data_IF_316195401487
#
_entry.id   IF_316195401487
#
_cell.length_a   1.000
_cell.length_b   1.000
_cell.length_c   1.000
_cell.angle_alpha   90.00
_cell.angle_beta   90.00
_cell.angle_gamma   90.00
#
_symmetry.space_group_name_H-M   'P 1'
#
loop_
_entity.id
_entity.type
_entity.pdbx_description
1 polymer ?
#
# COMPACT_ATOMS: atom_id res chain seq x y z
N UNK A 1 3.38 -10.71 3.29
CA UNK A 1 3.14 -12.07 3.89
C UNK A 1 4.00 -13.15 3.47
N UNK A 2 3.54 -13.47 2.34
CA UNK A 2 4.87 -14.38 1.46
C UNK A 2 6.00 -14.44 1.87
N UNK A 3 7.07 -13.72 2.22
CA UNK A 3 8.67 -13.62 2.08
C UNK A 3 8.35 -14.68 3.43
N UNK A 4 8.06 -14.29 4.41
CA UNK A 4 8.17 -15.11 5.49
C UNK A 4 7.81 -16.78 5.16
N UNK A 5 6.54 -16.98 4.52
CA UNK A 5 6.18 -17.71 4.77
C UNK A 5 6.97 -18.60 3.47
N UNK A 6 7.46 -18.04 2.67
CA UNK A 6 8.32 -19.11 1.62
C UNK A 6 10.13 -19.33 2.80
N UNK A 7 10.39 -18.85 3.46
CA UNK A 7 11.38 -18.89 4.46
C UNK A 7 10.92 -20.22 5.28
N UNK A 8 9.63 -19.89 6.15
CA UNK A 8 9.27 -21.28 6.68
C UNK A 8 9.23 -22.27 6.08
N UNK A 9 8.72 -21.86 4.88
CA UNK A 9 8.43 -23.63 3.63
C UNK A 9 9.67 -23.90 3.88
N UNK A 10 10.72 -23.36 3.79
CA UNK A 10 12.15 -23.99 3.30
C UNK A 10 13.01 -24.90 4.49
N UNK A 11 12.61 -23.48 5.77
CA UNK A 11 12.73 -24.76 7.40
C UNK A 11 12.23 -25.73 7.06
N UNK A 12 10.76 -26.06 6.79
CA UNK A 12 10.15 -27.24 7.41
C UNK A 12 10.92 -27.96 6.05
N UNK A 13 11.60 -27.94 4.67
CA UNK A 13 12.02 -28.99 4.29
C UNK A 13 13.07 -29.29 4.54
N UNK A 14 13.86 -28.93 5.54
CA UNK A 14 15.02 -29.12 6.36
C UNK A 14 14.09 -30.28 7.06
N UNK A 15 13.52 -29.88 7.96
CA UNK A 15 13.04 -31.11 8.70
C UNK A 15 12.32 -32.31 8.21
N UNK A 16 11.39 -31.96 6.73
CA UNK A 16 11.22 -33.46 6.02
C UNK A 16 12.64 -33.93 5.65
N UNK A 17 13.86 -33.73 5.70
CA UNK A 17 15.01 -34.29 5.62
C UNK A 17 15.80 -34.57 6.17
N UNK A 18 15.17 -34.64 7.30
CA UNK A 18 15.67 -35.14 8.75
C UNK A 18 16.92 -34.96 9.53
N UNK A 19 17.55 -33.71 8.71
CA UNK A 19 19.01 -33.31 9.52
C UNK A 19 18.78 -32.84 11.11
N UNK A 20 19.92 -33.70 11.32
CA UNK A 20 20.03 -33.55 12.90
C UNK A 20 20.88 -32.10 13.59
N UNK A 21 21.54 -31.66 12.86
CA UNK A 21 22.22 -30.58 12.73
C UNK A 21 21.98 -29.19 12.77
N UNK A 22 21.78 -28.18 13.52
CA UNK A 22 20.82 -26.85 13.14
C UNK A 22 21.78 -25.38 12.78
N UNK A 23 22.48 -25.48 11.73
CA UNK A 23 22.67 -23.86 11.85
C UNK A 23 21.91 -23.12 11.86
N UNK A 24 22.03 -22.20 13.18
CA UNK A 24 21.51 -20.43 13.57
C UNK A 24 20.96 -19.87 12.68
N UNK A 25 21.02 -19.82 11.13
CA UNK A 25 21.13 -18.25 10.49
C UNK A 25 20.02 -18.76 9.72
N UNK A 26 18.86 -17.91 9.88
CA UNK A 26 17.82 -18.10 9.40
C UNK A 26 17.59 -17.56 7.98
N UNK A 27 18.77 -17.31 7.33
CA UNK A 27 18.98 -16.86 5.67
C UNK A 27 18.50 -17.56 4.47
N UNK A 28 17.88 -17.70 3.85
CA UNK A 28 17.57 -18.29 2.57
C UNK A 28 18.54 -18.87 2.07
N UNK A 29 19.62 -17.95 1.51
CA UNK A 29 21.14 -18.98 1.04
C UNK A 29 21.62 -19.67 2.05
N UNK A 30 21.84 -19.05 3.60
CA UNK A 30 22.35 -19.80 4.37
C UNK A 30 21.44 -21.60 4.52
N UNK A 31 20.88 -21.29 4.33
CA UNK A 31 18.96 -22.48 4.04
C UNK A 31 19.52 -23.49 2.96
N UNK A 32 19.23 -22.71 1.68
CA UNK A 32 19.46 -23.72 0.81
C UNK A 32 21.43 -23.94 0.40
N UNK A 33 22.23 -23.32 0.71
CA UNK A 33 23.10 -24.03 1.00
C UNK A 33 23.63 -25.32 2.00
N UNK A 34 23.05 -25.36 3.27
CA UNK A 34 22.87 -26.08 4.10
C UNK A 34 22.02 -27.42 3.36
N UNK A 35 21.07 -27.35 2.67
CA UNK A 35 20.74 -28.28 2.78
C UNK A 35 21.02 -28.95 0.86
N UNK A 36 21.55 -28.58 0.37
CA UNK A 36 22.50 -28.74 -0.92
C UNK A 36 23.75 -29.34 -0.46
N UNK A 37 24.71 -29.35 0.68
CA UNK A 37 25.80 -29.91 1.29
C UNK A 37 25.59 -30.84 1.90
N UNK A 38 24.83 -30.85 2.86
CA UNK A 38 24.19 -32.73 3.17
C UNK A 38 23.35 -33.43 2.24
N UNK A 39 23.34 -33.04 1.52
CA UNK A 39 22.40 -34.05 0.19
C UNK A 39 22.52 -35.58 0.31
N UNK A 40 23.65 -36.22 1.11
CA UNK A 40 24.27 -37.52 1.11
C UNK A 40 23.74 -37.98 2.53
N UNK A 41 23.61 -37.30 3.27
CA UNK A 41 22.68 -38.08 4.38
C UNK A 41 20.85 -38.59 4.44
N UNK A 42 20.55 -37.81 2.85
CA UNK A 42 18.94 -38.10 2.66
C UNK A 42 18.56 -39.93 3.51
N UNK A 43 17.66 -39.63 4.12
CA UNK A 43 16.95 -40.65 4.56
C UNK A 43 15.91 -40.57 3.56
N UNK A 44 15.53 -41.48 2.34
CA UNK A 44 14.62 -41.38 1.29
C UNK A 44 13.62 -41.86 2.14
N UNK A 45 12.88 -42.47 2.54
CA UNK A 45 11.87 -43.39 3.29
C UNK A 45 11.29 -41.67 3.90
N UNK A 46 11.54 -41.03 4.68
CA UNK A 46 10.98 -40.41 5.18
C UNK A 46 10.81 -39.20 4.20
N UNK A 47 11.52 -38.47 3.30
CA UNK A 47 10.97 -37.68 1.87
C UNK A 47 10.01 -38.35 1.00
N UNK A 48 9.92 -39.18 0.94
CA UNK A 48 8.82 -40.46 -0.07
C UNK A 48 7.80 -40.10 0.76
N UNK A 49 7.57 -40.20 2.19
CA UNK A 49 6.39 -40.31 3.23
C UNK A 49 5.96 -38.87 3.40
N UNK A 50 6.74 -37.67 3.15
CA UNK A 50 6.27 -36.49 3.14
C UNK A 50 5.57 -36.04 1.73
N UNK A 51 6.22 -36.41 0.99
CA UNK A 51 6.20 -35.95 -0.38
C UNK A 51 4.32 -36.75 -0.90
N UNK A 52 4.22 -37.44 -0.33
CA UNK A 52 2.93 -38.74 -0.30
C UNK A 52 2.13 -37.95 0.61
N UNK A 53 2.64 -37.70 1.55
CA UNK A 53 1.15 -36.91 2.63
C UNK A 53 0.98 -35.33 2.04
N UNK A 54 2.26 -34.50 1.47
CA UNK A 54 2.07 -33.20 1.09
C UNK A 54 0.98 -33.74 -0.13
N UNK A 55 1.39 -34.15 -1.54
CA UNK A 55 0.43 -34.36 -2.38
C UNK A 55 -1.03 -34.87 -1.85
N UNK A 56 -1.24 -35.69 -0.85
CA UNK A 56 -2.71 -35.68 -0.52
C UNK A 56 -3.57 -34.77 -0.02
N UNK A 57 -2.26 -33.81 1.15
CA UNK A 57 -2.96 -32.61 1.60
C UNK A 57 -3.24 -31.74 0.77
N UNK A 58 -2.60 -31.90 -0.60
CA UNK A 58 -2.79 -30.64 -1.55
C UNK A 58 -3.80 -31.21 -2.53
N UNK A 59 -4.18 -32.67 -2.71
CA UNK A 59 -5.69 -32.96 -3.96
C UNK A 59 -6.68 -32.63 -3.01
N UNK A 60 -6.38 -32.97 -1.24
CA UNK A 60 -7.47 -32.76 -0.37
C UNK A 60 -8.05 -31.47 -0.20
N UNK A 61 -7.14 -30.61 -0.51
CA UNK A 61 -7.41 -28.88 -0.91
C UNK A 61 -7.86 -28.69 -1.99
N UNK A 62 -7.66 -29.27 -2.84
CA UNK A 62 -8.25 -29.02 -4.77
C UNK A 62 -9.76 -29.60 -4.47
N UNK A 63 -9.60 -30.77 -4.08
CA UNK A 63 -11.16 -31.20 -3.96
C UNK A 63 -12.07 -30.19 -3.18
N UNK A 64 -11.59 -29.57 -1.73
CA UNK A 64 -12.57 -29.00 -0.69
C UNK A 64 -12.23 -27.51 -1.49
N UNK A 65 -11.36 -27.59 -2.44
CA UNK A 65 -11.77 -25.43 -3.20
C UNK A 65 -12.62 -25.87 -4.00
N UNK A 66 -13.62 -26.23 -4.45
CA UNK A 66 -15.20 -25.99 -5.03
C UNK A 66 -16.02 -25.24 -4.73
N UNK A 67 -16.38 -24.52 -4.73
CA UNK A 67 -16.08 -22.58 -4.55
C UNK A 67 -17.54 -22.26 -3.50
N UNK A 68 -16.98 -22.29 -2.17
CA UNK A 68 -17.37 -20.95 -1.66
C UNK A 68 -16.36 -20.28 -0.77
N UNK A 69 -16.15 -19.34 -0.74
CA UNK A 69 -15.31 -17.82 -0.27
C UNK A 69 -14.83 -18.50 0.86
N UNK A 70 -13.95 -18.74 1.34
CA UNK A 70 -12.83 -17.85 2.61
C UNK A 70 -11.57 -18.92 2.57
N UNK A 71 -10.67 -17.42 2.18
CA UNK A 71 -8.62 -17.63 2.20
C UNK A 71 -9.03 -17.30 3.15
N UNK A 72 -8.57 -17.84 4.36
CA UNK A 72 -8.34 -18.17 5.38
C UNK A 72 -7.82 -19.12 6.50
N UNK A 73 -6.33 -18.68 6.83
CA UNK A 73 -5.36 -20.20 7.64
C UNK A 73 -5.10 -18.54 8.36
N UNK A 74 -4.54 -18.85 9.54
CA UNK A 74 -5.53 -20.23 10.56
C UNK A 74 -6.44 -20.08 11.48
N UNK A 75 -7.45 -20.68 10.61
CA UNK A 75 -9.38 -20.96 11.42
C UNK A 75 -9.50 -22.19 11.49
N UNK A 76 -7.88 -23.63 10.91
CA UNK A 76 -7.94 -24.48 10.79
C UNK A 76 -9.13 -25.46 11.85
N UNK A 77 -8.65 -24.93 13.50
CA UNK A 77 -9.25 -25.83 14.01
C UNK A 77 -10.94 -25.71 14.29
N UNK A 78 -11.71 -24.02 14.41
CA UNK A 78 -12.81 -23.34 14.36
C UNK A 78 -13.40 -23.31 13.21
N UNK A 79 -12.63 -23.14 12.21
CA UNK A 79 -13.34 -23.80 10.70
C UNK A 79 -13.94 -24.73 10.58
N UNK A 80 -13.04 -26.23 10.27
CA UNK A 80 -13.17 -27.10 10.60
C UNK A 80 -14.35 -27.60 11.38
N UNK A 81 -14.49 -27.24 12.60
CA UNK A 81 -15.76 -27.19 13.68
C UNK A 81 -17.06 -27.16 12.82
N UNK A 82 -16.68 -25.11 12.56
CA UNK A 82 -17.77 -24.62 12.05
C UNK A 82 -18.68 -25.32 10.97
N UNK A 83 -17.75 -25.46 10.00
CA UNK A 83 -18.26 -26.80 8.80
C UNK A 83 -18.64 -28.26 8.71
N UNK A 84 -18.23 -28.74 9.87
CA UNK A 84 -18.76 -30.13 10.77
C UNK A 84 -20.08 -30.01 11.30
N UNK A 85 -20.63 -28.90 11.42
CA UNK A 85 -21.80 -27.99 12.14
C UNK A 85 -21.94 -28.40 13.26
N UNK A 86 -20.44 -28.32 14.27
CA UNK A 86 -20.70 -28.04 15.32
C UNK A 86 -21.05 -26.96 16.36
N UNK A 87 -22.23 -26.74 17.14
CA UNK A 87 -22.70 -25.38 17.58
C UNK A 87 -22.61 -25.70 19.00
N UNK A 88 -21.66 -26.17 19.63
CA UNK A 88 -21.45 -25.91 20.88
C UNK A 88 -19.90 -26.46 21.55
N UNK A 89 -19.39 -25.67 22.58
CA UNK A 89 -17.87 -25.94 22.80
C UNK A 89 -17.78 -27.33 23.26
N UNK A 90 -18.66 -28.37 23.69
CA UNK A 90 -18.08 -29.50 24.11
C UNK A 90 -17.12 -30.48 22.35
N UNK A 91 -17.52 -29.61 21.52
CA UNK A 91 -16.23 -30.09 20.43
C UNK A 91 -15.08 -29.68 20.83
N UNK A 92 -14.85 -28.86 21.34
CA UNK A 92 -13.05 -28.70 21.77
C UNK A 92 -12.76 -29.76 22.98
N UNK A 93 -14.27 -30.44 23.82
CA UNK A 93 -13.57 -31.38 24.78
C UNK A 93 -13.32 -32.67 24.24
N UNK A 94 -14.10 -33.03 23.31
CA UNK A 94 -14.07 -34.25 22.79
C UNK A 94 -12.99 -34.29 21.72
N UNK A 95 -12.35 -32.93 20.94
CA UNK A 95 -11.09 -32.95 20.25
C UNK A 95 -9.81 -33.11 21.26
N UNK A 96 -9.94 -32.51 22.65
CA UNK A 96 -8.96 -32.72 24.03
C UNK A 96 -9.16 -34.02 24.31
N UNK A 97 -9.66 -34.92 24.15
CA UNK A 97 -9.77 -36.27 24.71
C UNK A 97 -9.41 -37.03 23.84
N UNK A 98 -9.84 -37.01 22.41
CA UNK A 98 -9.27 -37.91 21.08
C UNK A 98 -7.82 -38.01 21.00
N UNK A 99 -7.32 -36.19 21.06
CA UNK A 99 -5.85 -36.16 20.80
C UNK A 99 -5.13 -36.51 22.25
N UNK A 100 -5.95 -36.68 23.71
CA UNK A 100 -5.04 -37.10 24.73
C UNK A 100 -4.87 -38.71 24.67
N UNK A 101 -6.19 -39.56 23.72
CA UNK A 101 -5.77 -40.82 23.64
C UNK A 101 -4.71 -41.07 22.73
N UNK A 102 -4.59 -40.40 21.56
CA UNK A 102 -3.65 -40.64 20.44
C UNK A 102 -2.33 -40.71 20.96
N UNK A 103 -2.02 -39.68 21.46
CA UNK A 103 -0.91 -39.02 22.66
C UNK A 103 -0.34 -39.84 23.59
N UNK A 104 -1.28 -41.02 23.88
CA UNK A 104 -1.06 -41.91 25.29
C UNK A 104 -0.77 -43.20 24.35
N UNK A 105 -1.32 -43.89 23.31
CA UNK A 105 -1.59 -45.20 22.98
C UNK A 105 -0.60 -45.00 21.34
N UNK A 106 -0.38 -44.13 20.80
CA UNK A 106 0.06 -43.87 19.40
C UNK A 106 1.75 -42.83 19.43
N UNK A 107 1.88 -42.93 20.84
CA UNK A 107 3.28 -42.14 21.14
C UNK A 107 4.53 -42.74 20.92
N UNK A 108 4.88 -44.51 20.62
CA UNK A 108 5.64 -45.14 20.03
C UNK A 108 5.46 -44.83 18.32
N UNK A 109 4.32 -45.38 17.89
CA UNK A 109 4.19 -45.17 16.50
C UNK A 109 4.91 -43.81 15.80
N UNK A 110 4.50 -42.76 16.37
CA UNK A 110 5.12 -41.17 16.09
C UNK A 110 6.53 -40.71 16.59
N UNK A 111 7.50 -41.82 16.93
CA UNK A 111 8.58 -41.13 17.29
C UNK A 111 9.50 -40.60 15.80
N UNK A 112 9.30 -40.82 15.11
CA UNK A 112 9.89 -40.19 13.97
C UNK A 112 9.01 -39.36 12.63
N UNK A 113 8.03 -39.65 12.79
CA UNK A 113 6.96 -39.69 11.82
C UNK A 113 6.10 -37.99 11.86
N UNK A 114 6.15 -37.58 12.86
CA UNK A 114 5.33 -36.17 13.47
C UNK A 114 6.27 -35.39 12.87
N UNK A 115 7.56 -35.11 12.77
CA UNK A 115 8.10 -33.83 12.40
C UNK A 115 8.04 -33.33 10.66
N UNK A 116 8.20 -34.99 9.99
CA UNK A 116 8.03 -35.18 8.81
C UNK A 116 6.21 -34.74 8.52
N UNK A 117 5.46 -35.45 8.94
CA UNK A 117 3.68 -35.08 8.90
C UNK A 117 3.56 -33.40 9.30
N UNK A 118 4.46 -32.43 10.31
CA UNK A 118 4.02 -31.50 10.28
C UNK A 118 4.40 -30.31 9.43
N UNK A 119 6.11 -30.93 8.99
CA UNK A 119 6.39 -29.96 8.06
C UNK A 119 5.55 -29.88 6.45
N UNK A 120 4.88 -30.94 6.41
CA UNK A 120 4.33 -31.06 5.10
C UNK A 120 3.00 -30.39 5.40
N UNK A 121 2.03 -30.30 6.80
CA UNK A 121 0.49 -29.54 6.98
C UNK A 121 1.21 -27.91 6.93
N UNK A 122 2.57 -27.61 7.64
CA UNK A 122 3.11 -26.13 7.34
C UNK A 122 3.20 -25.63 6.13
N UNK A 123 3.81 -26.75 5.33
CA UNK A 123 4.38 -25.79 3.90
C UNK A 123 2.73 -26.03 3.03
N UNK A 124 1.84 -27.27 3.01
CA UNK A 124 0.60 -27.08 2.69
C UNK A 124 -0.13 -25.54 2.80
N UNK A 125 0.05 -25.10 4.31
CA UNK A 125 -0.72 -24.05 4.46
C UNK A 125 -0.29 -23.09 4.18
N UNK A 126 1.10 -22.50 4.04
CA UNK A 126 1.67 -21.39 3.46
C UNK A 126 1.49 -21.56 1.86
N UNK A 127 1.88 -21.88 1.38
CA UNK A 127 1.16 -22.10 0.10
C UNK A 127 -0.15 -21.36 -0.08
N UNK A 128 -1.06 -21.66 1.15
CA UNK A 128 -2.32 -21.07 0.53
C UNK A 128 -1.90 -19.74 1.19
N UNK A 129 -1.31 -18.90 2.01
CA UNK A 129 -0.78 -17.76 2.40
C UNK A 129 -0.53 -16.29 0.98
N UNK A 130 -0.05 -16.95 0.25
CA UNK A 130 0.40 -15.98 -1.18
C UNK A 130 -0.27 -15.51 -2.02
N UNK A 131 -1.31 -14.31 -2.25
CA UNK A 131 -2.39 -13.54 -2.84
C UNK A 131 -1.46 -13.23 -3.77
N UNK A 132 -1.15 -14.57 -4.84
CA UNK A 132 -0.44 -14.12 -6.39
C UNK A 132 -1.37 -13.23 -7.03
N UNK A 133 -2.54 -13.16 -7.13
CA UNK A 133 -3.92 -12.28 -7.76
C UNK A 133 -3.35 -10.69 -7.31
N UNK A 134 -3.34 -10.51 -5.63
CA UNK A 134 -3.33 -9.03 -5.47
C UNK A 134 -1.99 -8.58 -5.68
N UNK A 135 -0.73 -9.36 -5.57
CA UNK A 135 0.36 -8.79 -6.69
C UNK A 135 0.47 -8.56 -8.24
N UNK A 136 -0.55 -9.28 -8.93
CA UNK A 136 -0.98 -8.93 -10.30
C UNK A 136 -1.67 -7.88 -10.42
N UNK A 137 -2.96 -7.43 -9.17
CA UNK A 137 -3.49 -6.37 -9.35
C UNK A 137 -2.39 -5.32 -9.04
N UNK A 138 -1.78 -4.95 -8.27
CA UNK A 138 -1.20 -4.34 -7.91
C UNK A 138 0.20 -3.75 -8.79
N UNK A 139 0.66 -4.50 -9.50
CA UNK A 139 1.55 -3.83 -10.73
C UNK A 139 0.84 -3.61 -11.46
N UNK A 140 -0.52 -3.24 -11.88
CA UNK A 140 -1.27 -2.47 -13.14
C UNK A 140 -1.89 -1.00 -12.15
N UNK A 141 -2.17 -0.98 -10.92
CA UNK A 141 -2.43 0.00 -10.18
C UNK A 141 -1.39 0.93 -10.07
N UNK A 142 -0.14 0.64 -9.30
CA UNK A 142 0.69 1.41 -8.96
C UNK A 142 2.19 0.39 -8.81
N UNK A 143 2.84 1.23 -9.94
CA UNK A 143 4.35 0.17 -9.89
C UNK A 143 5.21 0.78 -8.98
N UNK A 144 5.03 1.73 -8.73
CA UNK A 144 5.87 2.06 -7.26
C UNK A 144 5.43 1.42 -6.21
N UNK A 145 4.03 0.76 -5.72
CA UNK A 145 3.75 -0.07 -4.79
C UNK A 145 4.03 -1.50 -5.12
N UNK A 146 4.54 -1.85 -6.06
CA UNK A 146 5.08 -3.11 -6.31
C UNK A 146 6.50 -3.14 -6.07
N UNK A 147 6.83 -2.12 -6.41
CA UNK A 147 8.28 -2.09 -5.98
C UNK A 147 8.72 -2.12 -5.02
N UNK A 148 7.69 -1.53 -4.09
CA UNK A 148 7.97 -1.86 -2.39
C UNK A 148 8.11 -3.01 -1.90
N UNK A 149 6.25 -3.52 -2.10
CA UNK A 149 6.56 -5.03 -1.66
C UNK A 149 7.20 -5.99 -2.26
N UNK A 150 7.62 -5.87 -3.63
CA UNK A 150 8.64 -6.92 -4.02
C UNK A 150 9.94 -6.28 -3.41
N UNK A 151 10.42 -5.05 -2.97
CA UNK A 151 11.73 -4.79 -1.99
C UNK A 151 11.60 -5.15 -0.74
N UNK A 152 10.42 -5.66 -0.07
CA UNK A 152 10.22 -5.88 0.90
C UNK A 152 10.46 -7.73 1.03
N UNK A 153 9.93 -7.90 0.17
CA UNK A 153 9.57 -9.75 -0.14
C UNK A 153 10.91 -9.97 -0.20
N UNK A 154 12.09 -9.09 -0.91
CA UNK A 154 13.35 -9.78 -1.92
C UNK A 154 14.07 -9.52 0.09
N UNK A 155 13.90 -8.83 0.59
CA UNK A 155 14.53 -8.21 1.80
C UNK A 155 14.29 -9.36 2.73
N UNK A 156 12.96 -9.59 2.67
CA UNK A 156 12.91 -10.81 3.79
C UNK A 156 13.43 -12.51 3.33
N UNK A 157 13.55 -12.58 1.92
CA UNK A 157 13.71 -13.60 1.62
C UNK A 157 15.44 -13.91 1.31
N UNK A 158 15.75 -12.64 0.97
CA UNK A 158 17.30 -12.57 0.66
C UNK A 158 18.11 -12.36 2.39
N UNK A 159 17.32 -11.36 2.92
CA UNK A 159 18.53 -10.71 4.17
C UNK A 159 18.37 -11.85 5.32
N UNK A 160 16.55 -11.31 6.29
CA UNK A 160 16.25 -12.09 7.18
C UNK A 160 14.69 -11.45 7.28
N UNK A 161 13.89 -11.75 8.30
CA UNK A 161 12.55 -11.87 8.26
C UNK A 161 12.94 -10.09 9.20
N UNK A 162 13.38 -10.12 10.04
CA UNK A 162 13.76 -8.89 10.85
C UNK A 162 14.39 -7.83 9.86
N UNK A 163 15.27 -7.54 8.70
CA UNK A 163 15.68 -6.78 8.13
C UNK A 163 14.66 -6.37 7.42
N UNK A 164 14.17 -7.55 6.55
CA UNK A 164 12.92 -7.26 5.35
C UNK A 164 11.90 -6.51 5.70
N UNK A 165 11.20 -6.44 7.26
CA UNK A 165 10.22 -5.67 7.95
C UNK A 165 10.71 -4.46 8.35
N UNK A 166 12.15 -3.99 8.81
CA UNK A 166 12.86 -2.49 8.44
C UNK A 166 12.47 -2.13 7.26
N UNK A 167 13.05 -2.47 6.60
CA UNK A 167 13.39 -2.15 4.56
C UNK A 167 11.96 -1.46 4.31
N UNK A 168 10.79 -2.59 4.70
CA UNK A 168 9.55 -2.92 4.35
C UNK A 168 8.71 -1.40 5.13
N UNK A 169 8.93 -0.92 6.15
CA UNK A 169 8.77 -0.26 7.00
C UNK A 169 9.19 1.21 7.05
N UNK A 170 10.92 0.84 6.32
CA UNK A 170 11.52 2.64 5.85
C UNK A 170 11.13 3.32 4.56
N UNK A 171 10.40 2.07 3.49
CA UNK A 171 10.16 2.40 2.16
C UNK A 171 8.67 3.19 2.57
N UNK A 172 7.92 2.31 3.03
CA UNK A 172 6.33 2.74 3.12
C UNK A 172 6.73 4.19 4.03
N UNK A 173 7.20 4.69 5.08
CA UNK A 173 7.33 5.89 5.73
C UNK A 173 7.90 6.99 4.49
N UNK A 174 8.86 6.48 4.15
CA UNK A 174 9.36 7.48 3.02
C UNK A 174 8.77 7.58 1.55
N UNK A 175 7.83 6.50 1.08
CA UNK A 175 7.05 6.98 0.31
C UNK A 175 5.32 7.76 0.47
N UNK A 176 5.51 7.76 1.81
CA UNK A 176 4.40 8.47 2.38
C UNK A 176 4.81 9.87 2.38
N UNK A 177 6.10 10.54 2.93
CA UNK A 177 7.02 11.55 3.13
C UNK A 177 6.79 12.02 1.34
N UNK A 178 7.39 11.47 0.62
CA UNK A 178 7.45 11.77 -0.68
C UNK A 178 6.56 12.20 -1.08
N UNK A 179 5.41 11.65 -0.97
CA UNK A 179 4.25 11.72 -1.23
C UNK A 179 3.33 13.27 -0.80
N UNK A 180 3.89 13.57 0.22
CA UNK A 180 3.39 14.46 1.06
C UNK A 180 4.05 15.75 0.76
N UNK A 181 5.42 15.91 0.32
CA UNK A 181 6.51 16.80 -0.40
C UNK A 181 6.29 17.10 -1.42
N UNK A 182 5.48 15.96 -2.56
CA UNK A 182 5.11 16.67 -4.03
C UNK A 182 4.04 16.52 -4.09
N UNK A 183 2.71 16.87 -3.92
CA UNK A 183 1.47 17.85 -4.21
C UNK A 183 1.38 18.13 -5.35
N UNK A 184 0.31 17.52 -6.14
CA UNK A 184 -0.37 17.29 -7.38
C UNK A 184 -1.37 18.35 -7.58
N UNK A 185 -0.66 19.29 -8.60
CA UNK A 185 -1.19 20.27 -8.70
C UNK A 185 -1.85 20.53 -10.07
N UNK A 186 -3.22 21.23 -10.46
CA UNK A 186 -3.94 20.78 -11.64
C UNK A 186 -4.26 21.99 -12.14
N UNK A 187 -4.43 22.25 -13.11
CA UNK A 187 -5.08 23.55 -13.80
C UNK A 187 -6.27 23.21 -14.10
N UNK A 188 -7.34 24.54 -13.59
CA UNK A 188 -8.92 24.59 -14.13
C UNK A 188 -9.17 25.30 -15.19
N UNK A 189 -10.07 24.52 -15.87
CA UNK A 189 -10.56 25.31 -16.99
C UNK A 189 -12.27 25.75 -16.86
N UNK A 190 -13.01 26.51 -17.34
CA UNK A 190 -14.76 26.52 -17.09
C UNK A 190 -15.58 25.88 -18.59
N UNK A 191 -15.98 25.35 -17.81
CA UNK A 191 -17.03 24.36 -18.97
C UNK A 191 -17.98 25.08 -19.70
N UNK A 192 -18.08 25.13 -21.12
CA UNK A 192 -19.19 26.05 -21.36
C UNK A 192 -20.74 25.82 -21.31
N UNK A 193 -21.19 27.06 -21.13
CA UNK A 193 -22.52 26.98 -20.76
C UNK A 193 -22.41 26.07 -19.28
N UNK A 194 -21.89 26.10 -18.07
CA UNK A 194 -22.39 25.88 -16.72
C UNK A 194 -20.96 27.32 -15.71
N UNK A 195 -20.90 27.27 -14.59
CA UNK A 195 -20.34 27.70 -13.78
C UNK A 195 -19.73 26.92 -12.80
N UNK A 196 -19.36 25.75 -13.55
CA UNK A 196 -18.28 24.89 -13.30
C UNK A 196 -16.67 24.50 -14.06
N UNK A 197 -16.06 24.61 -12.70
CA UNK A 197 -14.69 24.37 -13.39
C UNK A 197 -14.05 23.22 -13.11
N UNK A 198 -13.43 22.93 -13.83
CA UNK A 198 -12.91 21.67 -14.20
C UNK A 198 -11.49 21.53 -14.74
N UNK A 199 -11.30 19.98 -14.22
CA UNK A 199 -9.70 20.11 -14.89
C UNK A 199 -9.43 19.81 -16.52
N UNK A 200 -8.67 20.27 -17.01
CA UNK A 200 -8.22 20.87 -18.33
C UNK A 200 -7.74 19.44 -19.02
N UNK A 201 -6.96 18.57 -18.45
CA UNK A 201 -6.38 17.38 -18.50
C UNK A 201 -7.24 16.43 -18.50
N UNK A 202 -8.38 16.12 -17.84
CA UNK A 202 -9.31 15.04 -17.88
C UNK A 202 -10.37 15.36 -18.92
N UNK A 203 -10.97 17.18 -18.94
CA UNK A 203 -12.11 17.00 -19.49
C UNK A 203 -11.48 18.21 -21.17
N UNK A 204 -11.69 17.91 -22.05
CA UNK A 204 -10.84 18.42 -23.46
C UNK A 204 -11.84 19.92 -23.67
N UNK A 205 -13.16 19.27 -23.63
CA UNK A 205 -13.98 20.81 -23.26
C UNK A 205 -13.90 21.78 -22.45
N UNK A 206 -13.15 21.87 -21.44
CA UNK A 206 -12.55 22.92 -20.58
C UNK A 206 -11.78 23.82 -21.04
N UNK A 207 -12.28 25.40 -21.40
CA UNK A 207 -11.08 26.26 -21.96
C UNK A 207 -11.04 27.15 -20.91
N UNK A 208 -9.69 27.21 -20.67
CA UNK A 208 -8.72 28.37 -19.89
C UNK A 208 -9.08 29.98 -20.72
N UNK A 209 -9.28 30.40 -19.10
CA UNK A 209 -9.89 32.35 -19.51
C UNK A 209 -8.58 32.85 -19.57
N UNK A 210 -8.39 33.84 -21.13
CA UNK A 210 -6.95 34.12 -21.19
C UNK A 210 -7.13 35.44 -19.79
N UNK A 211 -5.48 35.32 -19.85
CA UNK A 211 -5.17 35.99 -18.58
C UNK A 211 -5.55 35.81 -17.08
N UNK A 212 -6.18 34.31 -17.26
CA UNK A 212 -6.41 34.15 -15.68
C UNK A 212 -6.31 32.65 -15.68
N UNK A 213 -5.15 32.53 -14.36
CA UNK A 213 -4.18 31.19 -14.38
C UNK A 213 -5.12 30.70 -12.88
N UNK A 214 -6.07 29.40 -13.15
CA UNK A 214 -6.91 28.92 -11.98
C UNK A 214 -6.32 27.74 -12.00
N UNK A 215 -5.46 27.53 -10.50
CA UNK A 215 -4.63 26.30 -9.97
C UNK A 215 -5.10 25.95 -8.47
N UNK A 216 -5.69 24.64 -9.14
CA UNK A 216 -6.12 24.08 -7.72
C UNK A 216 -5.25 23.10 -6.78
N UNK A 217 -4.81 23.25 -5.68
CA UNK A 217 -4.07 22.29 -5.14
C UNK A 217 -4.76 21.36 -3.91
N UNK A 218 -4.57 20.40 -4.42
CA UNK A 218 -5.39 18.71 -3.83
C UNK A 218 -4.83 18.41 -2.26
N UNK A 219 -4.23 19.30 -2.02
CA UNK A 219 -3.24 18.89 -0.87
C UNK A 219 -2.98 20.06 0.18
N UNK A 220 -2.65 19.92 1.75
CA UNK A 220 -2.27 20.83 2.58
C UNK A 220 -1.09 21.25 2.16
N UNK A 221 -1.00 22.44 2.83
CA UNK A 221 0.17 23.04 2.18
C UNK A 221 1.32 22.92 3.77
N UNK A 222 2.22 22.29 3.87
CA UNK A 222 3.13 22.36 4.64
C UNK A 222 4.62 22.81 4.62
N UNK A 223 5.61 23.28 5.61
CA UNK A 223 6.89 23.71 5.14
C UNK A 223 7.28 23.23 4.31
N UNK A 224 6.98 21.52 4.81
CA UNK A 224 8.13 20.71 3.70
C UNK A 224 7.78 21.03 2.52
N UNK A 225 6.63 20.83 1.48
CA UNK A 225 6.05 21.41 0.03
C UNK A 225 6.07 22.51 -0.56
N UNK A 226 5.80 23.48 0.90
CA UNK A 226 5.90 24.94 0.42
C UNK A 226 6.76 25.63 -0.60
N UNK A 227 7.47 25.01 -1.01
CA UNK A 227 9.41 25.33 -2.15
C UNK A 227 9.11 24.78 -3.37
N UNK A 228 8.09 23.40 -3.41
CA UNK A 228 7.90 22.87 -4.43
C UNK A 228 6.88 23.81 -4.87
N UNK A 229 5.75 23.41 -4.24
CA UNK A 229 4.48 24.27 -4.82
C UNK A 229 5.09 26.06 -5.25
N UNK A 230 5.93 26.16 -4.75
CA UNK A 230 6.08 27.89 -5.14
C UNK A 230 7.15 27.44 -6.17
N UNK A 231 7.90 27.19 -6.50
CA UNK A 231 8.87 26.69 -7.93
C UNK A 231 7.62 26.53 -8.83
N UNK A 232 6.52 25.58 -8.77
CA UNK A 232 5.54 25.07 -9.99
C UNK A 232 4.80 25.88 -10.08
N UNK A 233 4.32 26.50 -8.98
CA UNK A 233 3.07 27.95 -9.59
C UNK A 233 4.00 28.63 -10.40
N UNK A 234 5.25 29.48 -9.96
CA UNK A 234 6.12 29.91 -10.36
C UNK A 234 6.65 29.95 -11.83
N UNK A 235 6.57 28.46 -12.15
CA UNK A 235 7.24 28.09 -13.48
C UNK A 235 5.30 27.76 -13.98
N UNK A 236 4.14 27.80 -13.97
CA UNK A 236 3.08 27.93 -14.23
C UNK A 236 2.50 29.65 -14.52
N UNK A 237 2.87 30.13 -13.98
CA UNK A 237 2.55 31.80 -14.11
C UNK A 237 3.61 32.21 -15.38
N UNK A 238 4.92 31.70 -15.43
CA UNK A 238 6.16 32.58 -16.13
C UNK A 238 5.56 32.25 -17.57
N UNK A 239 4.62 31.95 -18.58
CA UNK A 239 3.59 32.81 -19.51
C UNK A 239 2.81 33.65 -19.72
N UNK A 240 2.67 34.10 -18.23
CA UNK A 240 2.16 35.40 -17.97
C UNK A 240 2.69 36.90 -18.11
N UNK A 241 2.96 37.68 -18.69
CA UNK A 241 3.59 39.20 -18.70
C UNK A 241 2.87 39.82 -18.20
N UNK A 242 3.00 40.08 -16.88
CA UNK A 242 2.23 40.89 -15.83
C UNK A 242 2.34 40.79 -14.53
N UNK A 243 1.97 42.38 -13.81
CA UNK A 243 1.93 42.44 -12.36
C UNK A 243 1.03 41.16 -12.06
N UNK A 244 1.33 40.39 -10.86
CA UNK A 244 1.15 38.60 -10.42
C UNK A 244 -0.15 39.59 -9.16
N UNK A 245 -1.61 39.24 -9.31
CA UNK A 245 -2.24 39.57 -7.97
C UNK A 245 -2.86 38.30 -8.10
N UNK A 246 -2.38 37.63 -6.32
CA UNK A 246 -2.56 36.50 -5.77
C UNK A 246 -4.50 37.01 -5.33
N UNK A 247 -5.30 35.89 -5.70
CA UNK A 247 -6.54 35.73 -5.43
C UNK A 247 -6.97 34.29 -4.65
N UNK A 248 -7.44 34.35 -3.38
CA UNK A 248 -7.90 32.65 -2.98
C UNK A 248 -9.82 32.97 -2.92
N UNK A 249 -9.79 31.76 -3.47
CA UNK A 249 -10.92 31.22 -3.96
C UNK A 249 -11.50 29.71 -2.58
N UNK A 250 -12.47 30.13 -1.83
CA UNK A 250 -13.17 28.80 -1.09
C UNK A 250 -11.96 28.40 -0.06
N UNK A 251 -11.69 29.39 0.95
CA UNK A 251 -10.82 29.01 1.82
C UNK A 251 -10.96 28.50 3.05
N UNK A 252 -10.99 27.27 3.78
CA UNK A 252 -11.89 26.95 4.71
C UNK A 252 -11.34 27.42 6.19
N UNK A 253 -12.63 27.10 7.22
CA UNK A 253 -12.86 27.97 8.49
C UNK A 253 -11.08 27.92 9.30
N UNK A 254 -10.71 27.33 9.50
CA UNK A 254 -9.35 26.96 9.63
C UNK A 254 -8.24 27.19 9.33
N UNK A 255 -8.47 27.29 7.65
CA UNK A 255 -6.79 28.07 6.90
C UNK A 255 -7.25 29.76 7.16
N UNK A 256 -8.76 30.35 6.86
CA UNK A 256 -8.70 31.49 7.03
C UNK A 256 -8.37 32.38 9.08
N UNK A 257 -8.80 31.22 9.74
CA UNK A 257 -8.22 31.73 11.45
C UNK A 257 -6.60 31.83 11.23
N UNK A 258 -5.94 30.88 10.58
CA UNK A 258 -4.50 30.72 10.31
C UNK A 258 -4.47 32.35 9.61
N UNK A 259 -4.68 32.98 8.42
CA UNK A 259 -4.26 33.66 7.90
C UNK A 259 -4.57 34.63 8.37
N UNK A 260 -5.69 35.28 9.67
CA UNK A 260 -5.57 36.25 10.08
C UNK A 260 -4.79 36.66 10.80
N UNK A 261 -4.37 35.24 11.60
CA UNK A 261 -3.73 35.24 12.58
C UNK A 261 -2.17 35.60 12.11
N UNK A 262 -1.58 34.87 11.03
CA UNK A 262 -0.22 35.04 10.23
C UNK A 262 -0.09 36.98 9.86
N UNK A 263 -1.04 37.68 9.77
CA UNK A 263 -1.46 38.96 9.20
C UNK A 263 -1.15 38.44 7.46
N UNK A 264 -1.00 37.27 6.78
CA UNK A 264 -0.84 37.47 5.16
C UNK A 264 -2.21 38.32 4.73
N UNK A 265 -3.39 38.43 5.25
CA UNK A 265 -4.72 38.94 4.78
C UNK A 265 -4.41 40.59 4.53
N UNK A 266 -3.25 41.13 5.44
CA UNK A 266 -3.07 42.77 5.41
C UNK A 266 -2.16 42.96 3.81
N UNK A 267 -1.93 41.54 3.61
CA UNK A 267 -0.38 41.90 2.13
C UNK A 267 -1.37 41.27 0.91
N UNK A 268 -2.31 40.47 0.78
CA UNK A 268 -3.09 39.98 -0.04
C UNK A 268 -4.12 40.68 -0.41
N UNK A 269 -4.80 41.47 1.10
CA UNK A 269 -5.90 42.72 0.55
C UNK A 269 -7.74 41.73 0.54
N UNK A 270 -8.43 42.15 1.97
CA UNK A 270 -9.37 41.71 2.46
C UNK A 270 -10.45 41.08 0.78
N UNK A 271 -10.04 41.87 0.07
CA UNK A 271 -11.16 41.91 -0.89
C UNK A 271 -11.05 40.95 -2.09
N UNK A 272 -9.65 40.50 -1.93
CA UNK A 272 -9.50 39.16 -2.63
C UNK A 272 -9.65 37.45 -2.63
N UNK A 273 -10.71 37.31 -1.40
CA UNK A 273 -11.06 36.47 -1.16
C UNK A 273 -12.85 36.30 -1.59
N UNK A 274 -12.53 35.03 -1.89
CA UNK A 274 -14.09 34.70 -3.11
C UNK A 274 -14.44 33.32 -1.91
N UNK A 275 -15.38 33.45 -2.07
CA UNK A 275 -16.32 32.33 -1.64
C UNK A 275 -16.19 31.21 -2.53
N UNK A 276 -16.72 31.38 -3.83
CA UNK A 276 -16.93 30.48 -5.19
C UNK A 276 -15.79 31.12 -6.32
N UNK A 277 -14.84 30.03 -6.58
CA UNK A 277 -14.19 30.35 -8.16
C UNK A 277 -14.77 31.11 -9.26
N UNK A 278 -16.21 31.02 -9.33
CA UNK A 278 -16.91 32.01 -10.26
C UNK A 278 -16.92 33.21 -10.25
N UNK A 279 -16.83 34.11 -9.21
CA UNK A 279 -17.18 35.05 -8.21
C UNK A 279 -15.75 35.53 -8.40
N UNK A 280 -14.40 34.82 -8.37
CA UNK A 280 -13.10 35.19 -8.62
C UNK A 280 -12.72 35.44 -9.76
N UNK A 281 -12.98 34.84 -10.40
CA UNK A 281 -12.75 34.76 -11.75
C UNK A 281 -13.80 35.87 -12.72
N UNK A 282 -14.99 36.03 -12.48
CA UNK A 282 -15.58 37.42 -12.56
C UNK A 282 -15.05 38.90 -12.51
N UNK A 283 -14.60 38.89 -10.85
CA UNK A 283 -13.87 40.06 -10.72
C UNK A 283 -12.28 40.13 -11.21
N UNK A 284 -11.48 39.15 -10.99
CA UNK A 284 -10.50 39.54 -12.57
C UNK A 284 -11.20 39.40 -13.82
N UNK A 285 -11.70 39.13 -14.32
CA UNK A 285 -12.03 39.64 -15.72
C UNK A 285 -12.76 41.24 -15.73
N UNK A 286 -13.76 41.48 -15.09
CA UNK A 286 -13.91 42.75 -14.57
C UNK A 286 -12.87 43.96 -14.75
N UNK A 287 -11.57 43.79 -13.86
CA UNK A 287 -10.39 44.36 -14.21
C UNK A 287 -9.62 43.90 -15.01
N UNK A 288 -9.74 43.00 -15.48
CA UNK A 288 -8.65 42.71 -16.90
C UNK A 288 -9.58 43.46 -18.01
N UNK A 289 -10.25 43.52 -18.21
CA UNK A 289 -11.53 44.53 -18.80
C UNK A 289 -11.50 46.12 -18.55
N UNK A 290 -11.20 46.66 -17.64
CA UNK A 290 -11.65 47.93 -17.13
C UNK A 290 -9.55 48.32 -17.26
N UNK A 291 -9.15 47.80 -17.21
CA UNK A 291 -6.93 47.95 -17.17
C UNK A 291 -6.76 47.67 -18.26
N UNK A 292 -7.59 47.62 -19.94
CA UNK A 292 -6.42 47.78 -20.87
C UNK A 292 -6.94 49.36 -21.81
N UNK A 293 -6.75 50.05 -22.35
CA UNK A 293 -5.07 51.04 -21.68
C UNK A 293 -5.28 52.46 -22.42
N UNK A 294 -5.82 52.87 -21.43
CA UNK A 294 -6.05 55.10 -21.47
C UNK A 294 -6.00 55.63 -20.09
N UNK A 295 -4.62 55.13 -19.40
CA UNK A 295 -4.26 55.54 -18.18
C UNK A 295 -3.35 54.95 -17.32
N UNK A 296 -1.83 55.29 -17.48
CA UNK A 296 -0.94 55.38 -17.17
C UNK A 296 -0.35 56.13 -16.21
N UNK A 297 -1.51 56.04 -15.40
CA UNK A 297 -1.22 56.92 -13.64
C UNK A 297 -2.02 56.18 -12.68
N UNK A 298 -2.85 55.37 -12.48
CA UNK A 298 -4.01 55.01 -11.36
C UNK A 298 -3.27 53.75 -10.76
N UNK A 299 -2.60 52.70 -11.69
CA UNK A 299 -1.74 51.44 -11.38
C UNK A 299 -1.30 51.28 -10.45
N UNK A 300 -0.44 52.43 -9.69
CA UNK A 300 0.42 52.47 -9.00
C UNK A 300 -0.37 52.33 -7.12
N UNK A 301 -1.53 52.39 -6.61
CA UNK A 301 -1.95 52.38 -5.60
C UNK A 301 -2.71 51.13 -5.52
N UNK A 302 -2.42 49.80 -6.10
CA UNK A 302 -3.30 48.46 -5.71
C UNK A 302 -1.97 47.29 -5.43
N UNK A 303 -1.34 47.36 -4.46
CA UNK A 303 -0.38 46.48 -4.11
C UNK A 303 -0.51 45.80 -3.34
#
# INVERSE_FOLDING_TARGET
>A
MGGAATVVCLQQLKGMLGLQHFTTATDLVSVVKSVFSQVHQWRWESAVLGCCFLFFLLLTRFFVSAPSYTHDWPFSRSAVNYNAGCKTAMSNVVMAIAVMITLLFLTPLFHYTPLVVLSAIIISAMLGLIDYEAAIHLWHVDKVDFCVCLGAYLGVVFVSVEIGLVIAVSISILRVLLFVARPRTTALGNIPNSMAYRRVDQYPAAQTVPGVLILRIDAPIYFANASYLRERSLTSQSGLFGGDQLVLANPGSEVMKKLSSSKILDAIGHEWIFLTVADAVAACNFMLHTCKPSDTTSCENVV
#
